data_IF_079826105861
#
_entry.id   IF_079826105861
#
_cell.length_a   1.000
_cell.length_b   1.000
_cell.length_c   1.000
_cell.angle_alpha   90.00
_cell.angle_beta   90.00
_cell.angle_gamma   90.00
#
_symmetry.space_group_name_H-M   'P 1'
#
loop_
_entity.id
_entity.type
_entity.pdbx_description
1 polymer ?
#
# COMPACT_ATOMS: atom_id res chain seq x y z
N UNK A 1 -7.50 -24.72 -1.12
CA UNK A 1 -7.57 -23.14 -1.45
C UNK A 1 -7.18 -22.45 -0.09
N UNK A 2 -5.95 -21.95 0.15
CA UNK A 2 -6.17 -20.88 1.12
C UNK A 2 -5.85 -19.46 1.27
N UNK A 3 -6.75 -18.96 1.52
CA UNK A 3 -6.80 -17.42 1.26
C UNK A 3 -6.00 -16.58 2.36
N UNK A 4 -4.83 -15.86 1.89
CA UNK A 4 -4.21 -14.90 3.30
C UNK A 4 -4.97 -13.28 3.07
N UNK A 5 -5.49 -12.52 3.95
CA UNK A 5 -5.46 -10.96 3.72
C UNK A 5 -4.57 -10.90 4.88
N UNK A 6 -4.17 -9.39 4.76
CA UNK A 6 -3.46 -8.85 5.64
C UNK A 6 -4.47 -7.25 5.42
N UNK A 7 -5.01 -6.86 6.86
CA UNK A 7 -5.92 -5.68 7.19
C UNK A 7 -5.02 -4.97 8.41
N UNK A 8 -5.05 -3.23 7.88
CA UNK A 8 -4.49 -2.60 8.90
C UNK A 8 -4.37 -0.95 8.29
N UNK A 9 -3.87 -0.28 9.13
CA UNK A 9 -3.85 1.08 8.85
C UNK A 9 -2.81 1.48 8.23
N UNK A 10 -2.34 2.27 6.89
CA UNK A 10 -1.56 2.63 6.24
C UNK A 10 -1.31 3.89 5.79
N UNK A 11 -0.05 5.07 5.80
CA UNK A 11 0.18 6.23 5.13
C UNK A 11 -0.30 6.35 3.88
N UNK A 12 -0.53 7.26 3.21
CA UNK A 12 -0.85 7.17 1.66
C UNK A 12 0.48 7.85 1.23
N UNK A 13 1.42 7.78 0.43
CA UNK A 13 2.44 8.38 0.01
C UNK A 13 1.90 9.19 -1.32
N UNK A 14 0.76 9.15 -1.94
CA UNK A 14 -0.32 9.97 -2.61
C UNK A 14 -1.20 10.45 -2.15
N UNK A 15 -2.26 11.59 -3.25
CA UNK A 15 -3.13 12.20 -1.98
C UNK A 15 -4.40 10.69 -2.11
N UNK A 16 -4.40 11.13 -0.73
CA UNK A 16 -5.52 10.30 -0.15
C UNK A 16 -6.47 11.07 1.50
N UNK A 17 -7.41 10.42 1.56
CA UNK A 17 -8.20 10.93 2.93
C UNK A 17 -8.05 10.05 3.68
N UNK A 18 -7.93 10.58 5.33
CA UNK A 18 -8.20 9.60 6.28
C UNK A 18 -9.11 8.94 6.19
N UNK A 19 -9.29 7.59 6.22
CA UNK A 19 -10.69 6.73 6.17
C UNK A 19 -10.98 6.40 4.65
N UNK A 20 -10.18 6.52 3.62
CA UNK A 20 -10.32 6.34 2.22
C UNK A 20 -9.64 4.72 2.66
N UNK A 21 -10.19 3.66 1.64
CA UNK A 21 -9.51 2.14 2.02
C UNK A 21 -9.06 2.04 1.01
N UNK A 22 -8.03 0.99 0.78
CA UNK A 22 -6.54 1.02 0.63
C UNK A 22 -7.05 -0.59 0.03
N UNK A 23 -6.69 -0.55 -1.48
CA UNK A 23 -6.92 -1.96 -2.02
C UNK A 23 -5.38 -2.25 -2.69
N UNK A 24 -4.77 -3.02 -2.33
CA UNK A 24 -3.12 -3.29 -2.90
C UNK A 24 -3.31 -4.77 -4.11
N UNK A 25 -2.40 -3.79 -5.02
CA UNK A 25 -2.35 -4.92 -6.29
C UNK A 25 -1.06 -5.27 -6.30
N UNK A 26 -0.19 -4.72 -5.42
CA UNK A 26 1.56 -5.76 -5.42
C UNK A 26 1.80 -4.83 -3.75
N UNK A 27 2.94 -5.80 -3.16
CA UNK A 27 3.62 -5.38 -2.41
C UNK A 27 5.14 -5.24 -2.34
N UNK A 28 6.10 -4.55 -2.47
CA UNK A 28 7.28 -4.38 -2.09
C UNK A 28 7.82 -4.07 -1.05
N UNK A 29 9.18 -4.42 -0.29
CA UNK A 29 9.17 -4.11 0.73
C UNK A 29 10.55 -2.96 0.57
N UNK A 30 10.58 -2.29 1.77
CA UNK A 30 11.83 -1.12 1.66
C UNK A 30 12.18 -1.09 3.03
N UNK A 31 14.08 -0.67 2.55
CA UNK A 31 14.70 -0.54 3.99
C UNK A 31 15.54 0.76 3.98
N UNK A 32 16.14 1.18 4.88
CA UNK A 32 17.15 2.22 4.89
C UNK A 32 18.02 1.93 5.61
N UNK A 33 19.38 1.73 5.14
CA UNK A 33 20.71 2.08 5.17
C UNK A 33 21.13 3.99 4.93
N UNK A 34 21.06 4.86 5.67
CA UNK A 34 21.20 6.09 5.17
C UNK A 34 19.64 6.12 4.43
N UNK A 35 19.69 5.85 3.33
CA UNK A 35 18.68 6.17 2.35
C UNK A 35 17.62 5.01 2.21
N UNK A 36 16.75 5.79 2.02
CA UNK A 36 15.29 4.41 1.17
C UNK A 36 15.81 3.21 -0.02
N UNK A 37 16.15 2.24 -0.11
CA UNK A 37 15.90 1.49 -0.93
C UNK A 37 14.96 0.32 -1.33
N UNK A 38 14.48 0.20 -2.26
CA UNK A 38 13.58 -0.61 -2.94
C UNK A 38 14.18 -2.04 -2.98
N UNK A 39 13.36 -3.16 -2.04
CA UNK A 39 13.74 -4.86 -2.28
C UNK A 39 13.26 -4.89 -3.73
N UNK A 40 13.83 -6.26 -4.34
CA UNK A 40 13.57 -7.18 -4.95
C UNK A 40 12.92 -8.03 -4.99
N UNK A 41 11.48 -7.98 -3.88
CA UNK A 41 10.94 -8.72 -3.31
C UNK A 41 9.04 -8.63 -3.24
N UNK A 42 9.19 -7.84 -4.90
CA UNK A 42 7.35 -7.83 -5.50
C UNK A 42 6.70 -8.90 -5.11
N UNK A 43 5.78 -8.94 -4.26
CA UNK A 43 4.85 -9.95 -4.28
C UNK A 43 3.30 -9.22 -4.64
N UNK A 44 3.05 -10.01 -5.95
CA UNK A 44 1.55 -9.51 -6.17
C UNK A 44 0.70 -10.00 -5.58
N UNK A 45 -0.95 -9.11 -5.40
CA UNK A 45 -1.58 -9.21 -5.02
C UNK A 45 -2.72 -10.15 -6.01
N UNK A 46 -3.82 -11.15 -5.14
CA UNK A 46 -4.88 -11.63 -5.90
C UNK A 46 -6.03 -11.04 -6.88
N UNK A 47 -5.96 -11.06 -7.85
CA UNK A 47 -7.00 -10.23 -8.86
C UNK A 47 -8.38 -10.15 -8.82
N UNK A 48 -8.95 -11.10 -8.62
CA UNK A 48 -10.30 -12.15 -8.13
C UNK A 48 -10.86 -11.51 -7.31
N UNK A 49 -9.82 -11.48 -6.06
CA UNK A 49 -10.27 -11.12 -4.46
C UNK A 49 -10.37 -9.41 -4.27
N UNK A 50 -9.35 -8.88 -5.25
CA UNK A 50 -9.32 -7.72 -5.55
C UNK A 50 -10.69 -6.94 -5.89
N UNK A 51 -11.03 -7.59 -7.24
CA UNK A 51 -12.40 -7.29 -8.07
C UNK A 51 -13.48 -7.65 -6.80
N UNK A 52 -13.34 -8.70 -5.79
CA UNK A 52 -14.75 -8.90 -5.05
C UNK A 52 -14.73 -7.81 -3.65
N UNK A 53 -13.19 -7.17 -3.48
CA UNK A 53 -13.19 -6.29 -2.12
C UNK A 53 -13.65 -4.97 -2.75
N UNK A 54 -13.68 -4.62 -3.79
CA UNK A 54 -14.01 -3.14 -4.45
C UNK A 54 -15.55 -2.88 -4.81
N UNK A 55 -16.09 -4.17 -5.07
CA UNK A 55 -17.55 -4.11 -4.89
C UNK A 55 -18.59 -4.74 -3.69
N UNK A 56 -17.49 -5.09 -2.65
CA UNK A 56 -17.79 -5.19 -0.92
C UNK A 56 -17.73 -3.25 -0.27
N UNK A 57 -16.80 -2.59 -1.07
CA UNK A 57 -16.27 -1.44 -0.74
C UNK A 57 -17.48 -0.62 -0.97
N UNK A 58 -17.89 -0.90 -2.22
CA UNK A 58 -18.72 -0.18 -3.21
C UNK A 58 -20.54 -0.25 -2.15
N UNK A 59 -20.53 -1.33 -1.57
CA UNK A 59 -21.91 -2.04 -1.04
C UNK A 59 -21.77 -1.29 0.15
N UNK A 60 -20.65 -1.27 0.76
CA UNK A 60 -20.24 -0.11 2.32
C UNK A 60 -20.30 1.49 1.94
N UNK A 61 -20.49 1.84 0.43
CA UNK A 61 -20.43 3.23 0.40
C UNK A 61 -19.28 4.03 0.73
N UNK A 62 -18.19 3.06 0.99
CA UNK A 62 -16.61 3.08 1.41
C UNK A 62 -15.84 3.61 -0.53
N UNK A 63 -15.28 4.68 -0.40
CA UNK A 63 -14.15 5.50 -0.87
C UNK A 63 -13.00 3.89 -1.16
N UNK A 64 -12.85 3.55 -1.87
CA UNK A 64 -11.57 2.59 -2.14
C UNK A 64 -10.28 3.15 -3.39
N UNK A 65 -9.15 3.16 -2.96
CA UNK A 65 -8.14 3.57 -3.68
C UNK A 65 -7.96 2.10 -4.00
N UNK A 66 -6.93 1.75 -5.29
CA UNK A 66 -6.13 0.46 -5.34
C UNK A 66 -4.92 1.43 -5.98
N UNK A 67 -3.90 0.55 -5.54
CA UNK A 67 -1.93 0.73 -5.81
C UNK A 67 -1.59 -0.03 -4.88
N UNK A 68 -0.22 -0.10 -5.24
CA UNK A 68 0.80 -0.65 -4.82
C UNK A 68 1.30 -0.22 -3.32
N UNK A 69 1.42 -0.96 -2.59
CA UNK A 69 1.77 -0.90 -0.86
C UNK A 69 2.88 -1.16 -0.77
N UNK A 70 3.58 -0.28 -0.22
CA UNK A 70 5.24 -0.38 0.28
C UNK A 70 5.28 -0.71 1.68
N UNK A 71 6.41 -1.67 1.94
CA UNK A 71 6.63 -2.09 3.15
C UNK A 71 7.74 -1.58 3.98
N UNK A 72 7.78 -1.50 4.99
CA UNK A 72 9.13 -0.79 5.96
C UNK A 72 8.95 -1.70 7.13
N UNK A 73 10.64 -2.09 7.57
CA UNK A 73 10.83 -2.46 8.86
C UNK A 73 10.41 -1.62 9.97
N UNK A 74 10.54 0.14 9.75
CA UNK A 74 10.68 1.02 10.57
C UNK A 74 9.78 1.96 10.24
N UNK A 75 8.49 2.94 11.32
CA UNK A 75 7.68 3.52 11.17
C UNK A 75 8.31 4.79 10.08
N UNK A 76 7.52 5.49 8.71
CA UNK A 76 7.96 6.45 8.47
C UNK A 76 7.05 7.98 9.06
N UNK A 77 7.70 7.90 9.81
CA UNK A 77 7.15 9.26 10.29
C UNK A 77 7.25 11.06 9.80
N UNK A 78 8.41 11.03 9.57
CA UNK A 78 8.72 12.06 8.43
C UNK A 78 8.34 12.49 7.48
N UNK A 79 7.62 13.44 7.45
CA UNK A 79 7.19 14.18 5.98
C UNK A 79 8.02 14.30 4.55
N UNK A 80 9.29 14.37 4.90
CA UNK A 80 10.25 14.23 4.00
C UNK A 80 10.74 13.09 3.79
N UNK A 81 10.59 12.08 4.89
CA UNK A 81 11.20 10.52 4.23
C UNK A 81 10.12 10.14 3.35
N UNK A 82 8.25 10.18 3.89
CA UNK A 82 6.92 10.44 2.78
C UNK A 82 7.51 10.38 1.56
N UNK A 83 7.98 11.60 1.16
CA UNK A 83 8.36 12.10 -0.22
C UNK A 83 9.36 11.74 -0.99
N UNK A 84 10.57 11.22 -0.07
CA UNK A 84 11.77 10.44 -0.99
C UNK A 84 10.89 9.10 -1.43
N UNK A 85 10.28 8.39 -0.50
CA UNK A 85 9.63 7.40 -0.46
C UNK A 85 8.76 6.95 -2.36
N UNK A 86 7.65 8.21 -1.72
CA UNK A 86 7.14 8.33 -3.00
C UNK A 86 7.76 8.82 -4.15
N UNK A 87 9.21 9.34 -4.53
CA UNK A 87 9.65 9.59 -5.30
C UNK A 87 10.00 7.92 -5.93
N UNK A 88 10.92 7.18 -4.93
CA UNK A 88 11.82 6.07 -5.06
C UNK A 88 10.61 4.33 -5.50
N UNK A 89 9.69 5.27 -5.52
CA UNK A 89 8.31 4.40 -6.00
C UNK A 89 7.20 4.20 -6.99
N UNK A 90 7.07 5.55 -7.75
CA UNK A 90 6.71 6.21 -8.64
C UNK A 90 5.34 6.55 -8.29
N UNK A 91 4.86 7.47 -6.77
CA UNK A 91 3.71 6.96 -6.46
C UNK A 91 3.10 8.69 -6.51
#
# INVERSE_FOLDING_TARGET
MSLVMSTGFACALVPAQVGDLIVGTAVSSVYAEGTWTMRNDRVLCDEAVRAGLLIAAQDAGLVARVGTVVSAGTVVCQAQEKRRLRRLTDA
#
